data_IF_112656768283
#
_entry.id   IF_112656768283
#
_cell.length_a   1.000
_cell.length_b   1.000
_cell.length_c   1.000
_cell.angle_alpha   90.00
_cell.angle_beta   90.00
_cell.angle_gamma   90.00
#
_symmetry.space_group_name_H-M   'P 1'
#
loop_
_entity.id
_entity.type
_entity.pdbx_description
1 polymer ?
#
# COMPACT_ATOMS: atom_id res chain seq x y z
N UNK A 1 23.72 -3.74 4.19
CA UNK A 1 23.15 -3.09 3.27
C UNK A 1 21.44 -3.06 3.28
N UNK A 2 20.59 -2.02 3.71
CA UNK A 2 19.67 -1.87 3.70
C UNK A 2 18.66 -1.98 2.49
N UNK A 3 17.45 -3.25 2.96
CA UNK A 3 16.57 -3.48 1.72
C UNK A 3 14.89 -2.57 2.35
N UNK A 4 14.51 -2.17 0.94
CA UNK A 4 13.25 -1.61 0.77
C UNK A 4 12.50 -1.41 0.22
N UNK A 5 10.92 -2.22 0.75
CA UNK A 5 10.32 -3.27 0.11
C UNK A 5 8.73 -1.70 0.17
N UNK A 6 8.02 -1.51 -0.69
CA UNK A 6 6.88 -0.88 -0.97
C UNK A 6 5.90 -2.41 -0.92
N UNK A 7 4.39 -1.76 -0.28
CA UNK A 7 3.56 -3.26 -0.01
C UNK A 7 2.47 -1.77 -0.27
N UNK A 8 1.60 -2.50 -1.23
CA UNK A 8 0.41 -1.37 -1.80
C UNK A 8 -0.86 -2.13 -1.40
N UNK A 9 -1.25 -1.89 -0.25
CA UNK A 9 -2.75 -2.64 0.49
C UNK A 9 -3.23 -1.95 0.84
N UNK A 10 -4.94 -2.09 1.09
CA UNK A 10 -6.03 -1.23 1.59
C UNK A 10 -5.90 -1.12 3.25
N UNK A 11 -6.11 -0.79 4.12
CA UNK A 11 -6.23 -0.42 5.38
C UNK A 11 -7.42 -0.68 5.95
N UNK A 12 -7.44 -1.47 6.99
CA UNK A 12 -9.12 -1.92 7.73
C UNK A 12 -8.67 -1.41 9.16
N UNK A 13 -9.15 -0.16 8.98
CA UNK A 13 -9.04 0.24 10.87
C UNK A 13 -9.00 -0.90 11.79
N UNK A 14 -10.42 -1.40 11.80
CA UNK A 14 -10.34 -2.74 12.77
C UNK A 14 -10.86 -4.14 11.78
N UNK A 15 -9.82 -5.02 12.52
CA UNK A 15 -10.07 -5.92 11.90
C UNK A 15 -8.31 -6.70 11.10
N UNK A 16 -8.19 -7.96 11.13
CA UNK A 16 -6.20 -8.08 10.71
C UNK A 16 -6.75 -8.19 9.39
N UNK A 17 -6.50 -7.56 8.75
CA UNK A 17 -6.25 -7.97 6.65
C UNK A 17 -5.32 -6.86 6.06
N UNK A 18 -4.97 -7.69 5.09
CA UNK A 18 -4.08 -6.72 4.37
C UNK A 18 -2.79 -6.35 5.01
N UNK A 19 -2.86 -4.72 4.69
CA UNK A 19 -1.46 -3.97 5.47
C UNK A 19 -1.21 -4.31 6.94
N UNK A 20 -2.51 -4.36 7.92
CA UNK A 20 -2.16 -4.87 9.13
C UNK A 20 -1.62 -6.56 9.43
N UNK A 21 -1.56 -7.37 8.80
CA UNK A 21 -1.19 -8.85 8.63
C UNK A 21 0.56 -8.19 7.83
N UNK A 22 0.15 -7.83 6.89
CA UNK A 22 1.62 -7.73 6.30
C UNK A 22 2.69 -6.80 6.48
N UNK A 23 2.26 -5.65 6.78
CA UNK A 23 3.41 -4.68 7.42
C UNK A 23 3.66 -5.88 8.94
N UNK A 24 3.68 -6.03 10.36
CA UNK A 24 4.10 -6.85 10.91
C UNK A 24 5.08 -7.65 10.60
N UNK A 25 4.29 -8.86 9.91
CA UNK A 25 5.47 -10.00 8.60
C UNK A 25 6.59 -9.35 8.16
N UNK A 26 6.88 -8.49 7.55
CA UNK A 26 7.76 -7.98 6.57
C UNK A 26 9.03 -7.10 7.42
N UNK A 27 8.11 -6.59 8.70
CA UNK A 27 9.09 -5.73 9.53
C UNK A 27 9.41 -7.07 10.47
N UNK A 28 8.95 -7.72 10.60
CA UNK A 28 9.93 -8.98 11.18
C UNK A 28 10.79 -9.89 10.78
N UNK A 29 11.03 -9.36 9.67
CA UNK A 29 11.84 -10.29 8.39
C UNK A 29 13.23 -8.85 8.21
N UNK A 30 13.05 -8.12 9.30
CA UNK A 30 14.08 -6.62 9.03
C UNK A 30 14.41 -6.41 7.94
N UNK A 31 12.93 -6.07 7.17
CA UNK A 31 13.36 -5.21 5.91
C UNK A 31 12.23 -3.84 6.29
N UNK A 32 12.64 -3.02 5.49
CA UNK A 32 12.64 -1.68 5.82
C UNK A 32 11.21 -1.70 4.77
N UNK A 33 10.26 -0.81 5.15
CA UNK A 33 8.74 -1.15 4.33
C UNK A 33 8.34 0.53 4.32
N UNK A 34 8.19 0.85 2.98
CA UNK A 34 7.12 1.85 2.60
C UNK A 34 6.00 1.21 2.22
N UNK A 35 4.87 1.80 2.40
CA UNK A 35 3.28 1.77 2.49
C UNK A 35 2.77 2.80 1.80
N UNK A 36 1.82 2.16 0.71
CA UNK A 36 0.96 2.69 -0.22
C UNK A 36 -0.73 2.24 -0.05
N UNK A 37 -1.26 3.14 0.71
CA UNK A 37 -2.55 3.07 1.14
C UNK A 37 -3.82 2.90 -0.19
N UNK A 38 -4.34 1.57 -1.01
CA UNK A 38 -5.33 1.84 -2.10
C UNK A 38 -6.24 2.29 -1.62
N UNK A 39 -6.73 2.10 -0.54
CA UNK A 39 -8.03 2.40 -0.01
C UNK A 39 -7.84 2.15 1.72
N UNK A 40 -8.78 2.86 2.50
CA UNK A 40 -9.05 3.03 3.68
C UNK A 40 -10.34 2.91 3.90
N UNK A 41 -10.53 1.46 4.79
CA UNK A 41 -11.80 0.79 5.38
C UNK A 41 -12.12 0.96 6.79
N UNK A 42 -13.05 1.78 6.96
CA UNK A 42 -13.58 1.44 8.99
C UNK A 42 -13.41 0.05 9.41
N UNK A 43 -13.49 -0.94 9.06
CA UNK A 43 -13.22 -1.97 9.27
C UNK A 43 -12.95 -3.28 8.56
N UNK A 44 -13.06 -4.31 8.47
CA UNK A 44 -12.66 -5.56 7.50
C UNK A 44 -13.92 -5.83 7.22
N UNK A 45 -14.25 -6.25 5.43
CA UNK A 45 -15.64 -6.20 5.05
C UNK A 45 -16.00 -7.75 5.31
N UNK A 46 -15.14 -8.78 6.25
CA UNK A 46 -15.64 -9.86 6.71
C UNK A 46 -15.74 -10.18 8.37
N UNK A 47 -17.04 -10.43 8.24
CA UNK A 47 -17.27 -10.71 10.02
C UNK A 47 -17.91 -9.00 10.42
N UNK A 48 -18.54 -8.24 9.61
CA UNK A 48 -19.16 -7.16 9.86
C UNK A 48 -20.26 -6.89 9.09
N UNK A 49 -21.17 -6.36 9.79
CA UNK A 49 -22.49 -5.76 8.93
C UNK A 49 -22.00 -4.43 8.01
N UNK A 50 -21.37 -4.29 7.85
CA UNK A 50 -21.06 -3.30 6.66
C UNK A 50 -19.79 -2.34 7.22
N UNK A 51 -19.12 -1.56 6.11
CA UNK A 51 -18.40 -0.87 6.19
C UNK A 51 -18.09 0.43 5.46
N UNK A 52 -17.12 1.47 5.90
CA UNK A 52 -17.12 3.11 4.70
C UNK A 52 -15.88 2.92 3.96
N UNK A 53 -15.77 3.24 3.14
CA UNK A 53 -14.91 3.31 2.30
C UNK A 53 -14.20 4.45 1.47
N UNK A 54 -12.70 4.81 1.58
CA UNK A 54 -12.52 5.91 1.13
C UNK A 54 -11.25 5.14 -0.33
N UNK A 55 -11.45 5.48 -1.36
CA UNK A 55 -10.29 4.85 -2.36
C UNK A 55 -9.69 6.24 -2.49
N UNK A 56 -8.42 5.79 -2.35
CA UNK A 56 -7.21 7.00 -3.21
C UNK A 56 -6.26 6.61 -4.03
N UNK A 57 -7.15 6.12 -5.30
CA UNK A 57 -6.80 5.88 -6.44
C UNK A 57 -6.12 7.77 -6.87
N UNK A 58 -6.74 8.78 -6.52
CA UNK A 58 -6.43 9.81 -7.27
C UNK A 58 -5.32 10.39 -6.21
N UNK A 59 -4.67 10.00 -5.35
CA UNK A 59 -3.67 10.46 -4.46
C UNK A 59 -2.43 9.36 -4.65
N UNK A 60 -2.34 8.54 -5.60
CA UNK A 60 -1.43 7.92 -6.00
C UNK A 60 0.04 8.49 -7.06
N UNK A 61 -1.24 9.23 -7.99
CA UNK A 61 0.00 10.03 -8.79
C UNK A 61 0.68 11.17 -8.30
N UNK A 62 0.03 11.81 -6.97
CA UNK A 62 0.75 12.61 -6.02
C UNK A 62 1.58 12.26 -5.51
N UNK A 63 1.42 11.43 -4.46
CA UNK A 63 2.54 10.58 -3.63
C UNK A 63 3.74 9.81 -4.68
N UNK A 64 3.71 9.66 -6.00
CA UNK A 64 4.76 9.35 -6.51
C UNK A 64 5.61 10.16 -6.82
N UNK A 65 4.84 11.78 -7.02
CA UNK A 65 5.71 12.97 -7.93
C UNK A 65 6.25 13.40 -6.70
N UNK A 66 5.99 13.11 -5.08
CA UNK A 66 6.87 13.80 -4.24
C UNK A 66 8.11 12.86 -4.02
N UNK A 67 7.65 10.90 -4.07
CA UNK A 67 8.60 10.38 -4.08
C UNK A 67 9.89 10.56 -5.00
N UNK A 68 9.35 10.80 -6.27
CA UNK A 68 10.61 11.49 -7.47
C UNK A 68 11.10 12.52 -6.81
N UNK A 69 10.56 13.28 -6.19
CA UNK A 69 11.17 15.00 -5.60
C UNK A 69 12.36 14.05 -4.46
N UNK A 70 11.83 13.34 -3.82
CA UNK A 70 12.86 12.74 -3.17
C UNK A 70 13.74 12.31 -2.93
N UNK A 71 13.32 11.44 -4.14
CA UNK A 71 14.91 10.46 -4.81
C UNK A 71 14.15 8.97 -3.89
N UNK A 72 13.27 9.28 -3.69
CA UNK A 72 13.08 7.73 -3.05
C UNK A 72 12.77 6.42 -3.70
N UNK A 73 13.46 5.15 -3.59
CA UNK A 73 13.87 4.09 -4.32
C UNK A 73 12.77 2.90 -3.35
N UNK A 74 12.65 2.09 -4.34
CA UNK A 74 12.31 0.46 -3.36
C UNK A 74 13.02 -0.42 -4.21
N UNK A 75 13.38 -1.57 -3.03
CA UNK A 75 13.93 -3.17 -4.14
C UNK A 75 12.89 -3.82 -4.55
N UNK A 76 11.88 -3.69 -3.45
CA UNK A 76 10.80 -4.75 -4.16
C UNK A 76 9.47 -4.04 -3.89
N UNK A 77 8.28 -4.87 -4.25
CA UNK A 77 7.21 -4.16 -4.64
C UNK A 77 6.48 -5.78 -3.60
N UNK A 78 5.61 -5.64 -3.29
CA UNK A 78 4.47 -6.60 -2.65
C UNK A 78 2.81 -6.00 -2.72
N UNK A 79 1.90 -6.16 -3.60
CA UNK A 79 0.38 -5.87 -3.61
C UNK A 79 -0.38 -6.95 -3.20
N UNK A 80 -1.33 -6.18 -2.66
CA UNK A 80 -2.51 -6.55 -2.25
C UNK A 80 -3.37 -6.97 -3.37
N UNK A 81 -4.74 -6.29 -2.99
CA UNK A 81 -5.86 -6.34 -3.89
C UNK A 81 -5.90 -4.88 -3.83
N UNK A 82 -6.21 -4.75 -5.32
CA UNK A 82 -5.94 -3.28 -5.98
C UNK A 82 -6.92 -3.39 -6.95
N UNK A 83 -7.82 -2.06 -7.10
CA UNK A 83 -8.96 -1.98 -8.29
C UNK A 83 -8.24 -1.85 -9.53
N UNK A 84 -8.70 -1.85 -10.12
CA UNK A 84 -8.64 -2.02 -12.24
C UNK A 84 -7.99 -0.66 -12.35
N UNK A 85 -8.34 0.29 -11.77
CA UNK A 85 -8.17 2.22 -11.81
C UNK A 85 -6.87 2.24 -11.52
N UNK A 86 -6.56 1.31 -10.57
CA UNK A 86 -4.88 1.63 -9.80
C UNK A 86 -4.08 1.13 -10.79
N UNK A 87 -4.28 -0.32 -11.38
CA UNK A 87 -2.94 -0.78 -11.86
C UNK A 87 -2.62 0.46 -12.84
N UNK A 88 -2.34 0.64 -13.61
CA UNK A 88 -1.43 2.24 -14.15
C UNK A 88 -1.03 2.87 -13.26
N UNK A 89 -1.43 3.15 -12.37
CA UNK A 89 -0.28 3.90 -11.17
C UNK A 89 0.27 3.43 -10.41
N UNK A 90 0.08 1.83 -10.27
CA UNK A 90 0.93 1.14 -9.86
C UNK A 90 2.14 0.63 -10.45
N UNK A 91 1.38 0.25 -11.91
CA UNK A 91 2.93 -0.41 -12.49
C UNK A 91 4.02 1.71 -13.06
N UNK A 92 3.18 2.70 -12.96
CA UNK A 92 3.81 3.91 -12.86
C UNK A 92 5.28 3.99 -11.91
N UNK A 93 4.84 3.72 -10.71
CA UNK A 93 5.19 3.80 -9.40
C UNK A 93 6.60 2.72 -9.33
N UNK A 94 6.36 1.34 -10.00
CA UNK A 94 7.40 0.82 -9.93
C UNK A 94 8.34 0.31 -10.94
N UNK A 95 7.60 1.77 -12.47
CA UNK A 95 8.89 1.64 -12.89
C UNK A 95 9.52 2.90 -12.33
N UNK A 96 8.97 3.53 -12.17
CA UNK A 96 9.93 4.88 -12.01
C UNK A 96 10.69 5.14 -10.18
N UNK A 97 10.38 4.03 -9.53
CA UNK A 97 11.03 3.99 -7.57
C UNK A 97 11.87 2.15 -7.68
#
# INVERSE_FOLDING_TARGET
MDKRLLTIQDVSCVGQCSLTVALPVISACGIETGILPSSVLSNHTAGFSGWTFHDLTDDMPKILDRWLTEKVTFDAFYTGYVSKAQIPHILDIMEKT
#
